data_IF_110119049342
#
_entry.id   IF_110119049342
#
_cell.length_a   1.000
_cell.length_b   1.000
_cell.length_c   1.000
_cell.angle_alpha   90.00
_cell.angle_beta   90.00
_cell.angle_gamma   90.00
#
_symmetry.space_group_name_H-M   'P 1'
#
loop_
_entity.id
_entity.type
_entity.pdbx_description
1 polymer ?
#
# COMPACT_ATOMS: atom_id res chain seq x y z
N UNK A 1 -24.45 0.66 -10.93
CA UNK A 1 -23.43 1.03 -9.95
C UNK A 1 -24.03 0.31 -8.40
N UNK A 2 -23.56 -0.64 -8.02
CA UNK A 2 -24.65 -1.23 -6.77
C UNK A 2 -23.70 -0.56 -5.49
N UNK A 3 -24.80 0.15 -4.52
CA UNK A 3 -24.19 0.56 -3.11
C UNK A 3 -23.71 -0.76 -2.25
N UNK A 4 -22.43 -0.69 -1.72
CA UNK A 4 -21.98 -1.24 -0.83
C UNK A 4 -22.05 -1.02 0.83
N UNK A 5 -22.61 -1.30 1.46
CA UNK A 5 -22.13 -0.96 3.44
C UNK A 5 -20.68 -1.79 3.38
N UNK A 6 -19.48 -0.96 3.26
CA UNK A 6 -17.80 -2.07 4.24
C UNK A 6 -17.21 -0.95 4.54
N UNK A 7 -16.63 -1.22 5.69
CA UNK A 7 -15.78 -0.78 6.40
C UNK A 7 -14.51 0.31 5.78
N UNK A 8 -14.16 1.44 5.96
CA UNK A 8 -13.37 2.79 5.50
C UNK A 8 -11.84 1.91 4.88
N UNK A 9 -11.36 1.19 5.38
CA UNK A 9 -10.34 0.88 5.10
C UNK A 9 -10.32 -0.31 4.12
N UNK A 10 -11.61 -1.28 4.08
CA UNK A 10 -11.81 -2.06 2.98
C UNK A 10 -12.49 -1.18 1.57
N UNK A 11 -13.06 -0.36 1.76
CA UNK A 11 -13.21 0.96 1.08
C UNK A 11 -12.41 1.18 -0.09
N UNK A 12 -11.33 1.53 0.78
CA UNK A 12 -10.05 2.25 0.19
C UNK A 12 -9.03 1.29 -0.14
N UNK A 13 -9.18 -0.39 -0.24
CA UNK A 13 -8.61 -1.08 -0.98
C UNK A 13 -9.42 -1.48 -2.26
N UNK A 14 -10.32 -1.56 -1.97
CA UNK A 14 -11.28 -1.54 -3.28
C UNK A 14 -11.24 -0.23 -4.69
N UNK A 15 -11.05 1.00 -3.92
CA UNK A 15 -10.95 2.06 -4.65
C UNK A 15 -9.64 1.96 -5.21
N UNK A 16 -8.33 2.18 -4.71
CA UNK A 16 -7.26 1.55 -5.08
C UNK A 16 -7.19 0.90 -6.51
N UNK A 17 -7.42 -0.49 -6.11
CA UNK A 17 -7.56 -1.61 -7.25
C UNK A 17 -8.38 -1.17 -8.18
N UNK A 18 -9.47 -0.40 -8.00
CA UNK A 18 -10.36 -0.21 -9.46
C UNK A 18 -9.55 0.96 -10.16
N UNK A 19 -8.68 1.94 -9.25
CA UNK A 19 -7.72 2.88 -9.93
C UNK A 19 -6.50 2.14 -10.50
N UNK A 20 -6.15 0.61 -10.47
CA UNK A 20 -5.05 0.17 -11.29
C UNK A 20 -4.18 0.11 -10.44
N UNK A 21 -4.01 -0.23 -8.97
CA UNK A 21 -3.29 -0.28 -8.24
C UNK A 21 -2.87 -2.30 -8.25
N UNK A 22 -1.60 -2.43 -8.64
CA UNK A 22 -1.66 -3.81 -9.00
C UNK A 22 -0.10 -3.97 -7.98
N UNK A 23 0.21 -3.78 -6.70
CA UNK A 23 1.55 -3.99 -5.94
C UNK A 23 1.02 -3.38 -4.33
N UNK A 24 0.88 -3.95 -3.42
CA UNK A 24 0.75 -3.37 -2.08
C UNK A 24 1.87 -3.96 -1.46
N UNK A 25 2.80 -3.41 -0.60
CA UNK A 25 3.59 -4.20 0.42
C UNK A 25 3.08 -3.19 2.08
N UNK A 26 2.99 -4.11 2.64
CA UNK A 26 2.59 -3.31 3.96
C UNK A 26 3.58 -3.94 5.07
N UNK A 27 3.38 -3.69 6.84
CA UNK A 27 3.60 -4.28 7.70
C UNK A 27 2.28 -4.12 8.61
N UNK A 28 1.52 -5.04 9.32
CA UNK A 28 0.19 -4.95 10.06
C UNK A 28 0.75 -3.90 11.33
N UNK A 29 -0.28 -3.14 11.19
CA UNK A 29 -0.03 -2.03 12.20
C UNK A 29 -1.89 -1.39 12.61
N UNK A 30 -2.14 -1.23 13.59
CA UNK A 30 -3.33 -1.24 13.83
C UNK A 30 -4.15 0.38 13.55
N UNK A 31 -4.38 0.82 12.99
CA UNK A 31 -5.91 0.29 12.68
C UNK A 31 -5.97 -0.15 10.85
N UNK A 32 -4.33 -0.23 10.70
CA UNK A 32 -4.21 0.11 9.15
C UNK A 32 -4.06 -1.71 8.88
N UNK A 33 -4.11 -2.60 9.38
CA UNK A 33 -4.37 -3.66 9.48
C UNK A 33 -5.26 -4.37 8.08
N UNK A 34 -6.69 -3.93 8.44
CA UNK A 34 -7.54 -4.32 7.55
C UNK A 34 -7.97 -3.84 5.62
N UNK A 35 -6.24 -2.92 5.70
CA UNK A 35 -5.94 -2.77 4.69
C UNK A 35 -5.54 -3.73 4.32
N UNK A 36 -3.94 -3.62 4.80
CA UNK A 36 -3.09 -5.15 4.62
C UNK A 36 -4.04 -6.19 4.28
N UNK A 37 -5.03 -6.89 5.41
CA UNK A 37 -6.10 -7.77 4.70
C UNK A 37 -6.73 -7.95 3.65
N UNK A 38 -7.44 -6.82 3.15
CA UNK A 38 -8.29 -6.80 1.92
C UNK A 38 -7.23 -6.55 1.31
N UNK A 39 -6.29 -5.78 0.77
CA UNK A 39 -5.31 -6.59 -0.12
C UNK A 39 -4.78 -7.78 -0.67
N UNK A 40 -4.57 -8.23 0.86
CA UNK A 40 -4.10 -9.47 0.52
C UNK A 40 -4.70 -10.52 -0.11
N UNK A 41 -6.34 -10.05 0.37
CA UNK A 41 -7.62 -10.83 -0.44
C UNK A 41 -7.60 -11.13 -1.88
N UNK A 42 -7.72 -9.66 -1.92
CA UNK A 42 -8.19 -9.06 -3.40
C UNK A 42 -7.40 -8.71 -4.71
N UNK A 43 -6.30 -8.27 -4.49
CA UNK A 43 -4.93 -8.29 -5.23
C UNK A 43 -4.65 -9.88 -6.15
N UNK A 44 -4.32 -10.87 -5.46
CA UNK A 44 -3.73 -11.59 -6.17
C UNK A 44 -4.89 -12.50 -7.12
N UNK A 45 -6.03 -12.52 -7.01
CA UNK A 45 -6.79 -12.83 -8.34
C UNK A 45 -7.05 -11.82 -9.57
N UNK A 46 -6.55 -10.60 -8.86
CA UNK A 46 -6.14 -9.31 -9.95
C UNK A 46 -4.97 -9.55 -11.09
N UNK A 47 -3.97 -10.50 -10.99
CA UNK A 47 -2.32 -10.46 -10.81
C UNK A 47 -1.84 -9.37 -10.55
N UNK A 48 -2.29 -8.88 -9.29
CA UNK A 48 -1.46 -8.43 -8.33
C UNK A 48 -1.35 -9.08 -7.52
N UNK A 49 0.25 -8.18 -6.57
CA UNK A 49 1.04 -8.62 -5.77
C UNK A 49 0.81 -8.08 -4.38
N UNK A 50 0.92 -8.70 -3.44
CA UNK A 50 0.72 -8.37 -2.05
C UNK A 50 2.09 -8.99 -1.09
N UNK A 51 2.55 -8.37 -0.66
CA UNK A 51 4.05 -8.78 0.19
C UNK A 51 3.55 -7.97 1.62
N UNK A 52 4.04 -8.86 2.68
CA UNK A 52 4.04 -8.37 3.61
C UNK A 52 5.84 -8.04 3.78
N UNK A 53 6.15 -7.11 4.49
CA UNK A 53 7.86 -6.33 5.16
C UNK A 53 7.68 -6.70 6.16
N UNK A 54 8.83 -6.95 6.74
CA UNK A 54 9.16 -7.24 8.16
C UNK A 54 9.27 -6.07 8.81
N UNK A 55 9.20 -4.93 8.38
CA UNK A 55 9.06 -3.48 9.09
C UNK A 55 8.45 -2.80 8.18
N UNK A 56 7.87 -1.54 8.71
CA UNK A 56 7.59 -0.38 7.89
C UNK A 56 8.57 -0.33 6.69
N UNK A 57 9.62 -0.07 7.08
CA UNK A 57 10.97 0.21 6.06
C UNK A 57 11.15 -0.48 5.11
N UNK A 58 11.13 -1.56 5.32
CA UNK A 58 11.09 -2.83 4.15
C UNK A 58 10.06 -2.72 3.51
N UNK A 59 8.97 -2.47 3.92
CA UNK A 59 7.57 -2.21 3.42
C UNK A 59 7.84 -1.04 2.69
N UNK A 60 8.35 -0.07 2.57
CA UNK A 60 8.57 1.38 1.84
C UNK A 60 9.57 0.77 0.86
N UNK A 61 10.65 0.77 0.85
CA UNK A 61 11.04 -0.24 -0.13
C UNK A 61 10.65 -0.67 -1.05
N UNK A 62 10.01 -1.90 -0.09
CA UNK A 62 9.32 -3.09 -1.62
C UNK A 62 8.28 -1.98 -2.45
N UNK A 63 7.54 -1.37 -2.21
CA UNK A 63 6.81 0.04 -2.87
C UNK A 63 8.14 1.10 -3.77
N UNK A 64 9.01 1.47 -3.16
CA UNK A 64 9.44 2.28 -4.16
C UNK A 64 10.03 1.06 -5.43
N UNK A 65 10.57 -0.24 -4.74
CA UNK A 65 11.26 -1.20 -5.95
C UNK A 65 10.23 -1.83 -7.24
N UNK A 66 9.25 -1.55 -6.42
CA UNK A 66 8.19 -2.22 -7.43
C UNK A 66 7.38 -0.83 -8.42
N UNK A 67 7.46 0.56 -7.85
CA UNK A 67 7.23 1.58 -8.53
C UNK A 67 8.00 1.83 -9.66
N UNK A 68 9.48 1.72 -9.48
CA UNK A 68 10.57 1.72 -10.24
C UNK A 68 10.43 0.52 -11.48
N UNK A 69 9.93 -0.34 -11.11
CA UNK A 69 9.38 -1.22 -12.27
C UNK A 69 8.27 -1.03 -12.84
N UNK A 70 7.82 -0.31 -12.36
CA UNK A 70 6.40 -0.12 -13.51
C UNK A 70 5.10 -0.52 -12.68
N UNK A 71 5.49 -0.59 -11.46
CA UNK A 71 4.09 -1.21 -11.08
C UNK A 71 3.24 0.05 -10.31
N UNK A 72 2.02 -0.06 -9.84
CA UNK A 72 1.38 0.98 -9.09
C UNK A 72 1.38 0.68 -8.17
N UNK A 73 2.36 1.21 -7.06
CA UNK A 73 2.17 0.97 -5.68
C UNK A 73 1.57 1.53 -4.34
N UNK A 74 1.06 0.76 -3.56
CA UNK A 74 0.51 1.69 -2.44
C UNK A 74 1.08 0.91 -0.91
N UNK A 75 1.01 1.49 -0.27
CA UNK A 75 1.50 1.16 1.13
C UNK A 75 1.04 1.73 1.66
N UNK A 76 0.40 1.19 3.23
CA UNK A 76 -0.23 2.04 4.83
C UNK A 76 0.00 1.89 5.46
N UNK A 77 0.05 2.38 6.71
CA UNK A 77 0.61 2.81 8.02
C UNK A 77 -0.56 3.80 8.93
N UNK A 78 -0.30 3.42 10.30
CA UNK A 78 -0.89 4.36 11.24
C UNK A 78 0.12 4.57 12.54
N UNK A 79 -0.21 5.97 12.54
CA UNK A 79 0.14 5.93 14.07
C UNK A 79 2.00 5.95 13.36
N UNK A 80 2.83 6.15 14.20
CA UNK A 80 4.33 6.52 14.42
C UNK A 80 5.09 5.62 13.35
N UNK A 81 4.14 4.51 12.65
CA UNK A 81 4.70 3.78 11.22
C UNK A 81 5.10 5.02 10.39
N UNK A 82 4.94 5.93 10.03
CA UNK A 82 4.78 6.99 9.09
C UNK A 82 6.08 7.59 9.45
N UNK A 83 6.43 7.97 10.37
CA UNK A 83 7.90 8.25 10.84
C UNK A 83 8.97 7.46 10.05
N UNK A 84 8.85 6.28 10.62
CA UNK A 84 9.79 5.21 9.61
C UNK A 84 9.99 5.09 8.44
N UNK A 85 8.79 5.64 7.77
CA UNK A 85 9.25 5.78 5.76
C UNK A 85 9.84 6.79 5.34
N UNK A 86 9.73 8.08 6.25
CA UNK A 86 10.26 9.49 5.96
C UNK A 86 11.46 9.71 5.68
N UNK A 87 12.55 8.98 5.48
CA UNK A 87 13.80 8.59 4.31
C UNK A 87 13.30 8.36 3.14
N UNK A 88 12.97 7.60 3.40
CA UNK A 88 12.69 6.86 1.54
C UNK A 88 11.62 7.31 1.10
N UNK A 89 10.44 8.49 1.90
CA UNK A 89 9.36 9.36 1.53
C UNK A 89 10.68 10.14 0.95
N UNK A 90 12.05 11.12 1.58
CA UNK A 90 12.57 12.15 1.08
C UNK A 90 13.13 11.26 -0.25
N UNK A 91 13.68 10.27 -0.28
CA UNK A 91 14.26 9.16 -1.44
C UNK A 91 13.27 9.35 -2.86
N UNK A 92 12.07 9.23 -2.33
CA UNK A 92 10.97 9.10 -3.66
C UNK A 92 10.86 10.54 -4.42
N UNK A 93 10.94 11.39 -3.38
CA UNK A 93 10.09 12.66 -3.95
C UNK A 93 11.16 13.29 -5.12
N UNK A 94 12.70 12.73 -4.36
CA UNK A 94 13.92 13.69 -5.09
C UNK A 94 14.08 12.95 -6.18
N UNK A 95 13.91 11.64 -6.59
CA UNK A 95 14.30 10.90 -7.49
C UNK A 95 12.79 10.87 -8.72
N UNK A 96 11.71 11.23 -8.00
CA UNK A 96 10.50 11.55 -8.86
C UNK A 96 9.68 10.04 -8.71
N UNK A 97 9.91 9.40 -7.86
CA UNK A 97 8.91 7.92 -7.71
C UNK A 97 7.88 8.00 -7.64
N UNK A 98 6.93 7.61 -8.40
CA UNK A 98 5.49 7.86 -7.92
C UNK A 98 4.97 6.80 -7.23
N UNK A 99 4.26 6.53 -6.21
CA UNK A 99 3.97 5.75 -4.95
C UNK A 99 2.56 6.45 -4.50
N UNK A 100 1.93 5.88 -3.44
CA UNK A 100 0.65 6.07 -2.83
C UNK A 100 0.92 5.46 -1.09
N UNK A 101 0.65 6.51 -0.08
CA UNK A 101 0.75 6.64 1.33
C UNK A 101 -0.01 6.08 1.54
N UNK A 102 -1.00 5.35 2.35
CA UNK A 102 -2.31 5.71 3.01
C UNK A 102 -1.74 5.68 4.59
N UNK A 103 -2.20 6.62 5.03
CA UNK A 103 -2.01 6.82 6.74
C UNK A 103 -3.84 6.71 7.45
#
# INVERSE_FOLDING_TARGET
MALSFMEGNEALARGAIAAGCNFFAGYPITPATTIFNSMLKMLPPKNGICVQGEDEIASMGYCIGASMAGKKALTATSGPGISLYSEQISFAIGSEIPLVIAD
#
